data_IF_070242592899
#
_entry.id   IF_070242592899
#
_cell.length_a   1.000
_cell.length_b   1.000
_cell.length_c   1.000
_cell.angle_alpha   90.00
_cell.angle_beta   90.00
_cell.angle_gamma   90.00
#
_symmetry.space_group_name_H-M   'P 1'
#
loop_
_entity.id
_entity.type
_entity.pdbx_description
1 polymer ?
#
# COMPACT_ATOMS: atom_id res chain seq x y z
N UNK A 1 3.72 0.02 -16.00
CA UNK A 1 2.39 -0.05 -15.19
C UNK A 1 2.15 0.74 -13.56
N UNK A 2 3.30 0.97 -13.17
CA UNK A 2 3.52 1.99 -11.85
C UNK A 2 2.81 3.64 -12.23
N UNK A 3 3.53 3.95 -13.37
CA UNK A 3 2.97 5.34 -14.03
C UNK A 3 1.40 5.23 -14.40
N UNK A 4 1.18 4.29 -14.75
CA UNK A 4 -0.34 4.53 -15.11
C UNK A 4 -1.16 4.63 -14.09
N UNK A 5 -0.88 3.77 -12.86
CA UNK A 5 -1.65 3.60 -11.54
C UNK A 5 -1.61 4.82 -10.80
N UNK A 6 -0.40 6.05 -10.77
CA UNK A 6 -0.46 7.02 -9.98
C UNK A 6 -1.03 7.81 -11.10
N UNK A 7 -0.97 8.04 -12.16
CA UNK A 7 -1.71 8.70 -12.84
C UNK A 7 -3.40 8.98 -12.88
N UNK A 8 -3.67 7.16 -12.68
CA UNK A 8 -5.64 6.85 -12.54
C UNK A 8 -5.64 7.46 -11.23
N UNK A 9 -4.77 7.19 -10.34
CA UNK A 9 -5.10 7.06 -8.67
C UNK A 9 -5.32 8.79 -8.58
N UNK A 10 -4.32 9.93 -8.89
CA UNK A 10 -4.26 11.41 -8.85
C UNK A 10 -5.57 12.19 -9.58
N UNK A 11 -5.88 11.14 -10.99
CA UNK A 11 -6.63 11.38 -12.00
C UNK A 11 -8.13 10.98 -11.02
N UNK A 12 -8.18 10.66 -10.07
CA UNK A 12 -9.38 9.81 -9.14
C UNK A 12 -9.67 10.77 -8.42
N UNK A 13 -8.70 10.52 -7.57
CA UNK A 13 -8.60 12.41 -6.45
C UNK A 13 -8.96 13.43 -6.76
N UNK A 14 -8.85 13.82 -7.97
CA UNK A 14 -8.89 15.20 -9.04
C UNK A 14 -10.20 15.10 -9.05
N UNK A 15 -10.79 14.75 -9.70
CA UNK A 15 -12.22 14.27 -10.33
C UNK A 15 -13.40 14.62 -8.82
N UNK A 16 -12.64 13.95 -7.48
CA UNK A 16 -13.67 13.72 -6.50
C UNK A 16 -13.73 15.21 -5.88
N UNK A 17 -12.37 15.78 -5.76
CA UNK A 17 -12.30 17.38 -5.31
C UNK A 17 -12.99 18.16 -6.40
N UNK A 18 -12.99 17.88 -7.60
CA UNK A 18 -13.70 18.98 -8.40
C UNK A 18 -15.17 18.59 -8.05
N UNK A 19 -15.75 17.37 -7.87
CA UNK A 19 -17.17 17.22 -7.55
C UNK A 19 -17.51 17.60 -6.11
N UNK A 20 -16.41 17.77 -5.51
CA UNK A 20 -17.08 18.58 -3.70
C UNK A 20 -17.04 20.22 -3.93
N UNK A 21 -16.19 20.52 -5.00
CA UNK A 21 -15.99 22.00 -5.40
C UNK A 21 -17.57 22.38 -5.58
N UNK A 22 -18.22 21.78 -6.88
CA UNK A 22 -19.51 21.51 -7.50
C UNK A 22 -20.46 22.04 -6.35
N UNK A 23 -20.44 21.40 -5.34
CA UNK A 23 -21.30 21.39 -4.32
C UNK A 23 -21.95 20.04 -3.94
N UNK A 24 -21.67 19.33 -5.05
CA UNK A 24 -22.30 17.64 -4.39
C UNK A 24 -21.66 17.54 -2.82
N UNK A 25 -22.15 17.02 -2.04
CA UNK A 25 -21.97 16.29 -0.72
C UNK A 25 -20.94 15.14 -0.84
N UNK A 26 -19.97 15.19 -1.60
CA UNK A 26 -19.47 14.11 -1.14
C UNK A 26 -18.15 14.03 -0.17
N UNK A 27 -18.52 13.24 0.95
CA UNK A 27 -17.47 13.11 2.03
C UNK A 27 -16.46 12.39 1.85
N UNK A 28 -15.65 12.69 2.02
CA UNK A 28 -14.12 12.76 1.70
C UNK A 28 -14.10 11.19 2.00
N UNK A 29 -14.48 10.89 3.66
CA UNK A 29 -14.33 9.39 4.14
C UNK A 29 -14.80 8.33 3.35
N UNK A 30 -16.29 8.77 2.56
CA UNK A 30 -16.69 7.80 1.98
C UNK A 30 -16.33 7.10 0.61
N UNK A 31 -15.51 8.14 -0.01
CA UNK A 31 -14.73 7.37 -1.12
C UNK A 31 -13.07 7.66 -0.87
N UNK A 32 -12.76 8.15 0.21
CA UNK A 32 -11.38 8.19 0.27
C UNK A 32 -10.77 6.95 0.79
N UNK A 33 -11.29 6.03 1.53
CA UNK A 33 -11.05 4.89 1.62
C UNK A 33 -11.48 3.80 0.85
N UNK A 34 -12.25 3.34 0.08
CA UNK A 34 -12.34 2.55 -1.27
C UNK A 34 -11.39 3.02 -1.91
N UNK A 35 -10.86 4.21 -2.80
CA UNK A 35 -9.82 4.64 -3.65
C UNK A 35 -8.62 4.29 -2.76
N UNK A 36 -8.31 4.71 -1.51
CA UNK A 36 -6.93 4.49 -0.90
C UNK A 36 -7.21 2.63 -0.85
N UNK A 37 -8.14 1.78 -0.67
CA UNK A 37 -8.21 0.57 -0.41
C UNK A 37 -7.71 -0.05 -1.59
N UNK A 38 -8.15 0.43 -2.63
CA UNK A 38 -8.29 -0.14 -4.11
C UNK A 38 -6.59 -0.18 -4.78
N UNK A 39 -6.46 1.44 -4.15
CA UNK A 39 -4.74 1.49 -4.71
C UNK A 39 -3.71 0.45 -4.07
N UNK A 40 -4.23 0.39 -2.92
CA UNK A 40 -2.70 -1.06 -2.31
C UNK A 40 -3.59 -2.31 -2.57
N UNK A 41 -4.39 -2.61 -2.66
CA UNK A 41 -4.23 -3.84 -3.36
C UNK A 41 -3.64 -3.72 -4.95
N UNK A 42 -3.68 -2.85 -5.85
CA UNK A 42 -3.14 -2.86 -6.98
C UNK A 42 -1.58 -2.76 -6.67
N UNK A 43 -1.05 -1.91 -5.61
CA UNK A 43 0.44 -1.52 -5.62
C UNK A 43 0.88 -3.01 -5.44
N UNK A 44 0.34 -3.49 -4.42
CA UNK A 44 0.74 -5.34 -4.06
C UNK A 44 0.71 -6.04 -4.86
N UNK A 45 -0.02 -6.41 -5.71
CA UNK A 45 -0.13 -7.18 -7.10
C UNK A 45 1.26 -6.81 -7.75
N UNK A 46 1.65 -5.52 -7.82
CA UNK A 46 3.15 -5.03 -8.27
C UNK A 46 4.26 -5.33 -7.28
N UNK A 47 4.26 -5.04 -6.54
CA UNK A 47 5.44 -5.32 -5.24
C UNK A 47 6.02 -6.23 -5.55
N UNK A 48 5.59 -7.49 -6.04
CA UNK A 48 6.67 -8.59 -5.66
C UNK A 48 7.54 -8.48 -7.41
N UNK A 49 6.71 -7.66 -8.50
CA UNK A 49 7.83 -7.62 -9.58
C UNK A 49 8.35 -6.11 -9.80
N UNK A 50 8.87 -5.45 -8.79
CA UNK A 50 9.76 -4.49 -8.68
C UNK A 50 10.86 -4.85 -9.02
N UNK A 51 12.06 -4.74 -9.71
CA UNK A 51 13.27 -4.62 -9.58
C UNK A 51 13.79 -3.86 -8.66
N UNK A 52 15.36 -4.26 -8.10
CA UNK A 52 15.71 -3.74 -7.45
C UNK A 52 15.83 -2.25 -7.88
N UNK A 53 15.85 -1.83 -7.09
CA UNK A 53 16.08 0.10 -6.90
C UNK A 53 15.91 0.52 -5.86
N UNK A 54 16.40 2.42 -5.94
CA UNK A 54 16.68 3.03 -4.70
C UNK A 54 15.64 3.51 -4.24
N UNK A 55 14.84 3.73 -5.07
CA UNK A 55 13.83 4.79 -5.40
C UNK A 55 12.25 4.13 -4.91
N UNK A 56 11.66 2.94 -4.88
CA UNK A 56 10.54 2.49 -4.87
C UNK A 56 10.38 1.21 -3.83
N UNK A 57 10.23 0.89 -3.25
CA UNK A 57 9.69 -0.27 -2.19
C UNK A 57 9.96 -0.09 -0.95
N UNK A 58 10.51 -0.88 0.03
CA UNK A 58 11.08 -1.21 1.94
C UNK A 58 12.45 -1.39 1.25
N UNK A 59 12.80 0.01 1.49
CA UNK A 59 13.97 0.47 2.01
C UNK A 59 15.01 0.80 3.15
N UNK A 60 15.14 -0.61 3.60
CA UNK A 60 15.92 -1.08 4.93
C UNK A 60 17.61 -0.65 4.46
N UNK A 61 18.26 0.03 5.30
CA UNK A 61 19.50 -0.39 5.30
C UNK A 61 20.12 -2.11 4.18
N UNK A 62 19.59 -2.85 4.78
CA UNK A 62 20.08 -4.48 4.58
C UNK A 62 19.38 -4.64 2.78
N UNK A 63 18.03 -4.33 2.89
CA UNK A 63 16.92 -4.46 1.59
C UNK A 63 18.26 -4.04 0.17
N UNK A 64 18.41 -2.81 1.16
CA UNK A 64 19.75 -2.06 -0.11
C UNK A 64 20.87 -2.31 -0.72
N UNK A 65 21.50 -3.64 0.79
CA UNK A 65 22.64 -4.20 0.58
C UNK A 65 22.63 -5.20 -0.10
N UNK A 66 21.55 -5.79 0.02
CA UNK A 66 21.56 -7.04 -1.06
C UNK A 66 19.95 -7.44 -1.85
N UNK A 67 20.72 -7.85 -3.28
CA UNK A 67 19.21 -7.89 -4.01
C UNK A 67 18.16 -9.26 -4.09
N UNK A 68 18.74 -10.22 -3.08
CA UNK A 68 18.30 -11.13 -2.73
C UNK A 68 17.52 -10.95 -1.42
N UNK A 69 17.56 -10.02 -0.39
CA UNK A 69 16.82 -9.79 0.41
C UNK A 69 16.02 -8.76 0.24
N UNK A 70 16.20 -7.44 -0.83
CA UNK A 70 15.13 -7.06 -1.65
C UNK A 70 13.84 -8.38 -2.03
N UNK A 71 14.86 -8.84 -3.33
CA UNK A 71 13.61 -9.75 -4.19
C UNK A 71 12.62 -10.42 -3.05
N UNK A 72 13.20 -11.03 -2.11
CA UNK A 72 12.17 -11.68 -1.05
C UNK A 72 11.26 -11.13 -0.07
N UNK A 73 11.75 -9.73 0.12
CA UNK A 73 10.83 -8.96 1.19
C UNK A 73 9.79 -8.31 0.56
N UNK A 74 10.23 -8.04 -1.19
CA UNK A 74 8.98 -7.17 -1.76
C UNK A 74 8.35 -8.27 -2.50
N UNK A 75 8.85 -9.73 -2.50
CA UNK A 75 7.86 -10.72 -2.69
C UNK A 75 6.44 -11.70 -1.76
N UNK A 76 7.31 -11.21 -1.01
CA UNK A 76 6.60 -11.26 0.66
C UNK A 76 5.24 -10.36 0.73
N UNK A 77 6.08 -9.32 0.76
CA UNK A 77 5.26 -7.56 1.02
C UNK A 77 4.20 -7.55 0.39
N UNK A 78 4.69 -7.77 -0.91
CA UNK A 78 2.84 -7.96 -2.09
C UNK A 78 1.62 -8.22 -1.64
N UNK A 79 1.64 -9.62 -1.23
CA UNK A 79 0.49 -10.38 -0.05
C UNK A 79 -0.30 -9.71 0.77
N UNK A 80 1.05 -8.40 1.64
CA UNK A 80 0.35 -7.85 2.65
C UNK A 80 -0.48 -7.10 2.90
N UNK A 81 0.14 -6.24 1.59
CA UNK A 81 -0.16 -5.20 0.58
C UNK A 81 -2.06 -5.44 0.45
N UNK A 82 -2.00 -6.09 -0.34
CA UNK A 82 -3.14 -6.83 -1.22
C UNK A 82 -4.02 -6.84 0.42
N UNK A 83 -3.81 -7.75 1.46
CA UNK A 83 -5.00 -8.02 2.52
C UNK A 83 -4.84 -6.70 3.22
N UNK A 84 -4.27 -5.79 3.58
CA UNK A 84 -4.41 -4.16 4.10
C UNK A 84 -5.04 -3.80 3.26
N UNK A 85 -5.20 -3.71 2.15
CA UNK A 85 -6.15 -2.96 1.06
C UNK A 85 -7.45 -3.80 1.05
N UNK A 86 -7.88 -5.14 1.67
CA UNK A 86 -9.03 -5.63 1.32
C UNK A 86 -9.74 -5.60 2.91
N UNK A 87 -8.89 -5.73 4.12
CA UNK A 87 -9.16 -4.88 5.20
C UNK A 87 -9.98 -3.26 5.21
N UNK A 88 -8.72 -2.38 4.73
CA UNK A 88 -9.64 -1.34 4.53
C UNK A 88 -10.90 -1.25 3.37
N UNK A 89 -11.46 -2.02 2.55
CA UNK A 89 -12.52 -1.79 2.18
C UNK A 89 -13.26 -2.76 2.77
N UNK A 90 -13.34 -3.41 3.51
CA UNK A 90 -14.20 -4.43 5.15
C UNK A 90 -14.40 -3.17 5.85
N UNK A 91 -13.41 -2.07 6.03
CA UNK A 91 -13.77 -1.29 7.15
C UNK A 91 -15.17 -0.54 7.07
N UNK A 92 -15.26 -0.35 5.86
CA UNK A 92 -16.88 0.48 5.34
C UNK A 92 -17.95 -0.29 5.95
N UNK A 93 -17.89 -1.03 6.49
CA UNK A 93 -19.22 -1.88 6.83
C UNK A 93 -19.25 -1.57 8.42
N UNK A 94 -18.39 -1.16 9.17
CA UNK A 94 -17.99 -0.46 10.23
C UNK A 94 -18.29 0.91 10.73
N UNK A 95 -19.07 1.06 12.26
CA UNK A 95 -19.00 2.38 12.18
C UNK A 95 -17.64 2.99 13.03
N UNK A 96 -16.42 2.42 13.08
CA UNK A 96 -15.44 2.86 13.25
C UNK A 96 -14.42 2.41 12.77
N UNK A 97 -14.43 3.08 10.98
CA UNK A 97 -13.47 2.49 10.18
C UNK A 97 -12.02 2.82 10.67
N UNK A 98 -11.73 4.06 11.48
CA UNK A 98 -10.50 4.24 11.98
C UNK A 98 -9.60 3.49 12.43
N UNK A 99 -9.86 2.15 13.35
CA UNK A 99 -9.43 1.84 13.86
C UNK A 99 -8.63 0.61 12.92
N UNK A 100 -9.32 -0.26 12.70
CA UNK A 100 -9.16 -1.10 11.24
C UNK A 100 -8.10 -0.42 9.97
N UNK A 101 -8.65 1.03 9.82
CA UNK A 101 -7.29 1.36 8.70
C UNK A 101 -6.08 1.48 9.73
N UNK A 102 -6.21 1.88 11.09
CA UNK A 102 -4.65 1.89 11.69
C UNK A 102 -3.74 1.03 11.63
N UNK A 103 -4.47 -0.60 11.70
CA UNK A 103 -4.12 -1.71 12.16
C UNK A 103 -3.66 -2.39 11.41
N UNK A 104 -3.75 -2.11 9.79
CA UNK A 104 -4.22 -2.20 8.57
C UNK A 104 -2.62 -2.06 8.05
N UNK A 105 -2.58 -0.45 8.30
CA UNK A 105 -1.27 0.19 8.26
C UNK A 105 -0.61 -0.67 9.01
N UNK A 106 -0.51 -0.63 10.50
CA UNK A 106 0.04 -1.05 11.50
C UNK A 106 1.35 -2.54 11.26
N UNK A 107 0.03 -3.14 10.79
CA UNK A 107 0.59 -4.68 9.97
C UNK A 107 1.32 -4.69 8.75
N UNK A 108 0.96 -3.77 7.85
CA UNK A 108 1.76 -3.38 6.40
C UNK A 108 3.19 -2.83 6.73
N UNK A 109 3.28 -2.34 8.14
CA UNK A 109 4.71 -1.82 8.04
C UNK A 109 5.58 -2.50 9.07
N UNK A 110 5.07 -2.94 9.90
CA UNK A 110 5.69 -3.81 10.85
C UNK A 110 6.30 -5.49 10.72
N UNK A 111 5.06 -5.85 9.60
CA UNK A 111 5.50 -7.47 8.95
C UNK A 111 6.60 -7.43 7.78
N UNK A 112 6.37 -6.69 6.68
CA UNK A 112 7.48 -6.58 5.84
C UNK A 112 8.92 -6.09 7.06
N UNK A 113 8.71 -5.08 7.28
CA UNK A 113 10.41 -4.72 8.10
C UNK A 113 10.76 -6.40 8.97
N UNK A 114 10.34 -6.59 9.46
CA UNK A 114 10.37 -7.39 10.98
C UNK A 114 10.80 -8.86 9.99
N UNK A 115 10.07 -9.28 8.70
CA UNK A 115 10.50 -9.82 7.90
C UNK A 115 11.93 -9.96 7.34
N UNK A 116 12.07 -8.56 6.61
CA UNK A 116 13.12 -8.15 5.93
C UNK A 116 14.37 -7.86 7.03
N UNK A 117 14.20 -8.00 8.33
CA UNK A 117 15.18 -8.10 9.23
C UNK A 117 15.84 -9.67 9.18
N UNK A 118 14.64 -10.82 9.52
CA UNK A 118 15.27 -12.02 9.73
C UNK A 118 15.65 -12.02 8.70
N UNK A 119 15.10 -11.72 7.39
CA UNK A 119 15.90 -12.78 6.16
C UNK A 119 17.75 -11.87 5.58
N UNK A 120 17.95 -10.71 5.95
CA UNK A 120 18.86 -10.28 6.04
C UNK A 120 20.01 -10.77 7.05
N UNK A 121 19.71 -11.17 8.28
CA UNK A 121 20.28 -11.75 9.62
C UNK A 121 20.72 -12.86 8.77
N UNK A 122 19.71 -13.98 7.87
CA UNK A 122 20.20 -15.34 7.54
C UNK A 122 20.64 -15.22 6.20
N UNK A 123 20.74 -14.08 5.43
CA UNK A 123 21.44 -13.94 4.49
C UNK A 123 23.27 -13.19 4.47
N UNK A 124 23.48 -13.05 5.50
CA UNK A 124 24.27 -12.62 6.17
C UNK A 124 25.51 -13.84 6.52
#
# INVERSE_FOLDING_TARGET
>A
MIRLLITVLLSVLFILTILYNIGYTITMERWGIPVLGVFLILIGNITGRIRYNYFIGFRTPWTLANEDVWRRTHRFGGPIFIVSGILMLISLFFEKPVWIILFAFLVLIIIPTMYSYVISRKLR
#
